data_IF_184599629550
#
_entry.id   IF_184599629550
#
_cell.length_a   1.000
_cell.length_b   1.000
_cell.length_c   1.000
_cell.angle_alpha   90.00
_cell.angle_beta   90.00
_cell.angle_gamma   90.00
#
_symmetry.space_group_name_H-M   'P 1'
#
loop_
_entity.id
_entity.type
_entity.pdbx_description
1 polymer ?
#
# COMPACT_ATOMS: atom_id res chain seq x y z
N UNK A 1 -30.72 -19.04 -56.55
CA UNK A 1 -32.17 -18.18 -57.56
C UNK A 1 -32.10 -17.38 -56.23
N UNK A 2 -32.86 -16.14 -56.74
CA UNK A 2 -32.64 -14.30 -56.32
C UNK A 2 -32.01 -14.41 -54.76
N UNK A 3 -31.67 -13.42 -54.86
CA UNK A 3 -30.79 -11.74 -55.11
C UNK A 3 -32.34 -10.81 -54.41
N UNK A 4 -31.22 -9.96 -53.50
CA UNK A 4 -32.54 -8.49 -53.36
C UNK A 4 -32.87 -8.37 -51.95
N UNK A 5 -32.19 -7.50 -51.22
CA UNK A 5 -31.43 -6.07 -51.87
C UNK A 5 -31.17 -5.14 -50.50
N UNK A 6 -30.40 -4.13 -51.25
CA UNK A 6 -29.43 -2.69 -50.51
C UNK A 6 -30.43 -1.82 -49.79
N UNK A 7 -30.42 -1.90 -48.64
CA UNK A 7 -31.07 -0.08 -47.89
C UNK A 7 -29.97 1.03 -47.45
N UNK A 8 -29.77 1.71 -48.23
CA UNK A 8 -28.92 2.61 -47.94
C UNK A 8 -29.62 3.61 -47.52
N UNK A 9 -29.40 4.19 -45.95
CA UNK A 9 -29.73 5.16 -45.19
C UNK A 9 -28.29 6.51 -45.10
N UNK A 10 -28.76 7.87 -46.27
CA UNK A 10 -28.41 8.71 -45.73
C UNK A 10 -28.39 9.42 -44.56
N UNK A 11 -27.33 9.73 -43.94
CA UNK A 11 -27.42 10.77 -42.81
C UNK A 11 -26.83 11.86 -43.20
N UNK A 12 -27.82 13.46 -42.74
CA UNK A 12 -27.49 14.52 -43.19
C UNK A 12 -26.20 14.80 -42.10
N UNK A 13 -25.38 15.38 -42.59
CA UNK A 13 -24.40 16.41 -42.28
C UNK A 13 -24.67 17.50 -41.42
N UNK A 14 -25.09 17.85 -40.20
CA UNK A 14 -24.99 19.57 -39.69
C UNK A 14 -23.68 19.97 -39.58
N UNK A 15 -23.37 21.16 -40.43
CA UNK A 15 -22.34 21.59 -39.90
C UNK A 15 -22.57 22.85 -39.28
N UNK A 16 -22.15 22.56 -37.68
CA UNK A 16 -21.90 23.84 -36.81
C UNK A 16 -20.79 24.56 -36.88
N UNK A 17 -20.97 25.93 -37.47
CA UNK A 17 -19.69 26.42 -37.11
C UNK A 17 -19.29 26.95 -36.11
N UNK A 18 -18.15 26.70 -35.23
CA UNK A 18 -17.42 27.08 -34.36
C UNK A 18 -16.49 28.19 -34.71
N UNK A 19 -16.81 29.36 -34.22
CA UNK A 19 -15.83 30.91 -34.53
C UNK A 19 -14.47 30.30 -33.72
N UNK A 20 -13.39 29.87 -34.55
CA UNK A 20 -11.77 30.27 -33.72
C UNK A 20 -11.37 31.65 -33.20
N UNK A 21 -10.89 31.66 -31.65
CA UNK A 21 -10.39 33.07 -31.28
C UNK A 21 -9.24 32.55 -31.42
N UNK A 22 -8.62 33.25 -32.27
CA UNK A 22 -7.00 33.05 -32.18
C UNK A 22 -6.00 33.35 -31.14
N UNK A 23 -5.98 32.34 -30.00
CA UNK A 23 -4.99 32.85 -28.91
C UNK A 23 -3.71 32.88 -29.82
N UNK A 24 -2.72 34.23 -29.58
CA UNK A 24 -1.48 33.70 -29.50
C UNK A 24 -0.53 33.15 -28.79
N UNK A 25 -0.30 31.98 -29.32
CA UNK A 25 0.98 32.02 -28.24
C UNK A 25 2.03 32.31 -28.82
N UNK A 26 2.42 33.04 -27.32
CA UNK A 26 3.86 33.61 -27.09
C UNK A 26 5.01 32.51 -27.29
N UNK A 27 5.82 32.39 -28.10
CA UNK A 27 7.26 31.93 -28.07
C UNK A 27 7.90 32.32 -26.81
N UNK A 28 8.13 30.83 -25.55
CA UNK A 28 9.05 31.11 -24.99
C UNK A 28 10.34 31.06 -25.48
N UNK A 29 11.24 31.99 -25.67
CA UNK A 29 12.76 31.59 -26.00
C UNK A 29 13.29 31.36 -24.59
N UNK A 30 13.79 30.23 -25.03
CA UNK A 30 14.98 29.72 -24.04
C UNK A 30 16.36 30.28 -23.86
N UNK A 31 16.38 31.08 -22.70
CA UNK A 31 17.40 31.96 -22.50
C UNK A 31 18.91 31.13 -22.75
N UNK A 32 19.94 31.45 -23.46
CA UNK A 32 20.86 30.90 -23.79
C UNK A 32 21.50 30.52 -22.10
N UNK A 33 22.47 28.84 -22.11
CA UNK A 33 23.38 28.52 -20.98
C UNK A 33 23.94 30.09 -20.49
N UNK A 34 23.86 29.84 -19.25
CA UNK A 34 24.61 31.33 -18.30
C UNK A 34 25.85 30.45 -18.19
N UNK A 35 27.16 31.03 -18.83
CA UNK A 35 28.29 31.08 -18.14
C UNK A 35 28.55 31.33 -16.70
N UNK A 36 29.24 30.23 -16.11
CA UNK A 36 29.68 29.78 -14.69
C UNK A 36 30.65 31.22 -14.05
N UNK A 37 30.97 31.78 -15.01
CA UNK A 37 32.25 32.88 -14.42
C UNK A 37 31.49 34.31 -14.36
N UNK A 38 30.43 34.25 -15.20
CA UNK A 38 29.88 35.87 -15.06
C UNK A 38 29.58 36.73 -13.50
N UNK A 39 29.77 37.85 -13.61
CA UNK A 39 29.87 38.54 -12.18
C UNK A 39 27.91 38.67 -11.95
N UNK A 40 27.65 38.25 -10.81
CA UNK A 40 26.10 38.44 -10.78
C UNK A 40 25.73 39.70 -10.64
N UNK A 41 24.47 40.18 -11.32
CA UNK A 41 24.13 41.79 -11.81
C UNK A 41 24.00 42.32 -10.00
N UNK A 42 24.17 43.06 -9.77
CA UNK A 42 23.78 44.34 -8.73
C UNK A 42 22.24 44.45 -8.09
N UNK A 43 22.67 43.79 -6.80
CA UNK A 43 20.72 43.84 -6.35
C UNK A 43 19.77 44.37 -7.04
N UNK A 44 18.91 44.54 -7.99
CA UNK A 44 17.97 45.69 -8.32
C UNK A 44 17.25 45.40 -6.83
N UNK A 45 16.92 47.15 -6.66
CA UNK A 45 16.19 47.46 -5.51
C UNK A 45 14.46 47.01 -6.00
N UNK A 46 13.75 45.79 -5.28
CA UNK A 46 12.90 45.60 -5.94
C UNK A 46 11.89 46.85 -5.25
N UNK A 47 11.08 47.54 -6.09
CA UNK A 47 9.77 48.69 -5.73
C UNK A 47 9.01 47.81 -4.89
N UNK A 48 8.52 48.68 -3.68
CA UNK A 48 7.46 48.17 -2.72
C UNK A 48 6.10 47.40 -3.63
N UNK A 49 6.32 46.01 -3.55
CA UNK A 49 4.66 45.56 -3.68
C UNK A 49 3.79 46.10 -3.01
N UNK A 50 2.53 46.59 -4.18
CA UNK A 50 1.43 46.76 -4.35
C UNK A 50 0.74 46.23 -3.07
N UNK A 51 0.59 45.73 -2.13
CA UNK A 51 -0.32 44.58 -1.57
C UNK A 51 -1.55 44.95 -1.64
N UNK A 52 -1.83 43.94 -2.71
CA UNK A 52 -3.63 44.25 -3.22
C UNK A 52 -3.98 43.29 -1.69
N UNK A 53 -5.74 44.32 -1.38
CA UNK A 53 -6.27 44.01 -0.63
C UNK A 53 -6.44 42.64 -0.35
N UNK A 54 -5.47 41.35 0.76
CA UNK A 54 -6.67 40.01 0.68
C UNK A 54 -8.05 40.29 0.88
N UNK A 55 -8.61 39.92 0.52
CA UNK A 55 -9.81 39.53 0.69
C UNK A 55 -10.16 38.60 1.36
N UNK A 56 -10.57 38.48 2.72
CA UNK A 56 -10.47 36.59 4.09
C UNK A 56 -11.31 36.10 2.66
N UNK A 57 -10.44 34.96 2.67
CA UNK A 57 -11.33 33.99 1.73
C UNK A 57 -12.13 33.29 2.85
N UNK A 58 -13.94 33.60 2.51
CA UNK A 58 -14.30 32.90 3.50
C UNK A 58 -14.80 31.64 2.83
N UNK A 59 -14.67 30.82 3.62
CA UNK A 59 -14.68 28.93 3.52
C UNK A 59 -16.46 28.99 2.75
N UNK A 60 -16.51 28.36 2.13
CA UNK A 60 -18.26 28.10 1.80
C UNK A 60 -18.83 27.42 3.20
N UNK A 61 -19.49 27.91 3.78
CA UNK A 61 -20.54 27.09 4.97
C UNK A 61 -21.38 25.73 4.40
N UNK A 62 -20.68 25.18 4.41
CA UNK A 62 -21.25 23.68 3.41
C UNK A 62 -22.52 23.39 4.80
N UNK A 63 -23.53 22.99 4.13
CA UNK A 63 -24.55 22.57 4.75
C UNK A 63 -24.43 21.23 5.49
N UNK A 64 -25.29 20.98 6.99
CA UNK A 64 -25.15 19.79 7.47
C UNK A 64 -26.25 18.32 6.67
N UNK A 65 -25.09 17.46 5.85
CA UNK A 65 -26.37 16.29 5.68
C UNK A 65 -27.23 16.20 5.88
N UNK A 66 -28.66 15.81 5.70
CA UNK A 66 -29.90 15.46 5.60
C UNK A 66 -29.79 13.60 5.93
N UNK A 67 -30.01 13.62 7.02
CA UNK A 67 -30.57 12.58 7.25
C UNK A 67 -32.11 12.13 7.39
N UNK A 68 -32.76 11.21 6.64
CA UNK A 68 -33.84 10.91 6.85
C UNK A 68 -34.00 9.03 7.39
N UNK A 69 -35.40 9.25 8.13
CA UNK A 69 -35.05 8.33 9.26
C UNK A 69 -34.97 6.84 8.99
N UNK A 70 -35.32 6.55 7.63
CA UNK A 70 -34.83 5.12 6.90
C UNK A 70 -33.42 5.06 6.73
N UNK A 71 -32.76 6.42 6.24
CA UNK A 71 -31.33 6.18 6.33
C UNK A 71 -30.61 5.67 7.40
N UNK A 72 -31.04 6.74 8.82
CA UNK A 72 -30.66 6.37 10.46
C UNK A 72 -30.77 5.07 10.58
N UNK A 73 -32.10 4.54 10.16
CA UNK A 73 -32.44 3.01 10.61
C UNK A 73 -31.34 2.27 9.69
N UNK A 74 -30.75 2.26 8.13
CA UNK A 74 -29.77 1.24 7.58
C UNK A 74 -28.80 1.53 8.26
N UNK A 75 -28.19 2.93 8.56
CA UNK A 75 -27.18 2.73 9.36
C UNK A 75 -26.89 1.61 10.86
N UNK A 76 -28.11 2.02 11.56
CA UNK A 76 -27.91 1.08 12.78
C UNK A 76 -28.27 -0.48 12.66
N UNK A 77 -28.91 -0.42 11.99
CA UNK A 77 -28.90 -1.98 11.13
C UNK A 77 -27.54 -2.61 11.24
N UNK A 78 -26.76 -2.15 10.02
CA UNK A 78 -25.61 -1.93 9.38
C UNK A 78 -24.60 -2.00 10.76
N UNK A 79 -24.50 -0.91 11.65
CA UNK A 79 -23.46 -1.24 12.91
C UNK A 79 -23.79 -2.40 13.47
N UNK A 80 -25.51 -2.90 13.46
CA UNK A 80 -25.52 -4.12 14.63
C UNK A 80 -24.94 -5.45 13.60
N UNK A 81 -24.52 -5.13 12.67
CA UNK A 81 -24.04 -6.65 11.85
C UNK A 81 -21.80 -6.67 11.77
N UNK A 82 -21.99 -5.27 11.77
CA UNK A 82 -20.36 -5.34 11.91
C UNK A 82 -19.81 -6.42 11.92
N UNK A 83 -19.75 -6.88 13.25
CA UNK A 83 -19.26 -7.77 14.01
C UNK A 83 -18.46 -9.16 12.44
N UNK A 84 -19.22 -9.42 11.29
CA UNK A 84 -18.93 -9.90 10.14
C UNK A 84 -18.02 -9.36 8.99
N UNK A 85 -17.56 -8.49 9.66
CA UNK A 85 -16.07 -7.86 9.31
C UNK A 85 -15.40 -7.83 10.12
N UNK A 86 -15.49 -8.64 11.56
CA UNK A 86 -14.30 -8.52 12.43
C UNK A 86 -14.48 -7.05 13.18
N UNK A 87 -15.18 -6.47 12.83
CA UNK A 87 -14.90 -5.13 13.87
C UNK A 87 -15.83 -4.94 14.89
N UNK A 88 -16.42 -4.31 16.00
CA UNK A 88 -16.97 -4.64 17.42
C UNK A 88 -17.87 -3.31 16.77
N UNK A 89 -19.33 -3.60 16.92
CA UNK A 89 -20.65 -2.71 16.75
C UNK A 89 -20.70 -2.12 18.18
N UNK A 90 -20.23 -2.18 19.19
CA UNK A 90 -19.41 -1.19 20.88
C UNK A 90 -19.05 -0.24 20.23
N UNK A 91 -18.15 -0.39 19.37
CA UNK A 91 -17.32 0.64 19.07
C UNK A 91 -17.85 2.29 17.86
N UNK A 92 -19.54 1.93 17.99
CA UNK A 92 -20.34 2.66 16.66
C UNK A 92 -21.30 3.12 17.52
N UNK A 93 -21.75 2.93 18.67
CA UNK A 93 -22.99 2.89 19.35
C UNK A 93 -24.45 3.06 18.88
N UNK A 94 -24.62 2.18 18.27
CA UNK A 94 -25.95 2.44 17.45
C UNK A 94 -27.14 2.66 18.66
N UNK A 95 -27.03 2.43 19.59
CA UNK A 95 -27.96 2.33 20.78
C UNK A 95 -28.05 3.92 20.87
N UNK A 96 -27.22 4.65 21.31
CA UNK A 96 -27.32 6.22 21.26
C UNK A 96 -27.83 6.95 20.47
N UNK A 97 -27.64 6.23 19.16
CA UNK A 97 -28.33 7.03 17.34
C UNK A 97 -29.41 6.57 17.60
N UNK A 98 -30.29 5.18 18.09
CA UNK A 98 -31.39 5.26 18.02
C UNK A 98 -32.41 6.39 19.05
N UNK A 99 -31.66 6.19 20.32
CA UNK A 99 -32.09 7.34 21.43
C UNK A 99 -31.95 8.57 20.66
N UNK A 100 -31.17 9.12 19.79
CA UNK A 100 -31.10 10.78 19.84
C UNK A 100 -31.98 10.50 18.30
N UNK A 101 -32.05 9.96 17.71
CA UNK A 101 -33.55 9.55 16.52
C UNK A 101 -34.35 9.46 16.94
N UNK A 102 -35.04 8.99 18.26
CA UNK A 102 -36.50 9.17 18.92
C UNK A 102 -36.20 10.82 19.90
N UNK A 103 -35.24 11.34 19.91
CA UNK A 103 -35.78 12.91 20.25
C UNK A 103 -36.41 13.66 19.12
N UNK A 104 -36.54 13.31 18.03
CA UNK A 104 -37.18 14.48 16.91
C UNK A 104 -36.55 15.34 16.05
N UNK A 105 -35.11 15.90 16.79
CA UNK A 105 -34.13 16.93 16.83
C UNK A 105 -33.53 16.74 15.78
N UNK A 106 -33.97 16.84 13.80
CA UNK A 106 -33.06 16.93 13.12
C UNK A 106 -31.29 16.92 12.88
N UNK A 107 -30.94 18.23 13.60
CA UNK A 107 -29.74 18.62 13.58
C UNK A 107 -29.03 17.40 14.59
N UNK A 108 -29.24 17.67 15.85
CA UNK A 108 -28.62 16.20 16.61
C UNK A 108 -28.53 15.06 15.76
N UNK A 109 -29.86 14.50 15.37
CA UNK A 109 -29.68 12.55 14.45
C UNK A 109 -28.76 13.44 13.11
N UNK A 110 -28.71 14.58 12.47
CA UNK A 110 -27.72 14.47 11.39
C UNK A 110 -26.28 14.45 11.89
N UNK A 111 -25.99 15.09 12.36
CA UNK A 111 -24.81 14.96 13.38
C UNK A 111 -24.04 13.79 13.87
N UNK A 112 -25.21 13.08 15.06
CA UNK A 112 -24.67 12.38 15.46
C UNK A 112 -24.37 10.89 14.40
N UNK A 113 -25.64 10.29 13.41
CA UNK A 113 -25.17 10.04 12.12
C UNK A 113 -24.48 10.06 11.28
N UNK A 114 -23.66 10.89 11.03
CA UNK A 114 -22.84 12.04 10.21
C UNK A 114 -21.54 11.17 10.90
N UNK A 115 -21.40 11.12 12.23
CA UNK A 115 -20.12 11.13 12.93
C UNK A 115 -20.13 9.56 12.79
N UNK A 116 -21.56 8.51 12.81
CA UNK A 116 -20.88 7.45 13.05
C UNK A 116 -21.15 6.94 11.92
N UNK A 117 -21.10 6.96 10.70
CA UNK A 117 -21.00 7.01 9.29
C UNK A 117 -19.41 7.27 9.16
N UNK A 118 -19.09 8.46 9.08
CA UNK A 118 -18.10 8.60 9.22
C UNK A 118 -16.59 7.80 10.12
N UNK A 119 -16.77 7.73 11.08
CA UNK A 119 -15.98 6.76 11.97
C UNK A 119 -15.82 4.98 11.57
N UNK A 120 -17.70 4.56 10.99
CA UNK A 120 -17.53 3.49 10.51
C UNK A 120 -16.69 3.37 8.61
N UNK A 121 -17.11 4.15 7.87
CA UNK A 121 -16.68 4.17 6.74
C UNK A 121 -14.83 4.20 6.84
N UNK A 122 -14.31 5.18 7.52
CA UNK A 122 -13.24 5.09 7.70
C UNK A 122 -12.43 3.69 8.06
N UNK A 123 -12.98 2.96 9.16
CA UNK A 123 -12.74 1.86 9.46
C UNK A 123 -12.85 0.15 8.77
N UNK A 124 -14.08 1.21 7.65
CA UNK A 124 -13.65 -0.42 6.88
C UNK A 124 -13.11 -0.09 5.54
N UNK A 125 -12.84 1.00 5.01
CA UNK A 125 -11.83 1.73 4.01
C UNK A 125 -10.18 1.53 4.51
N UNK A 126 -10.13 1.91 5.75
CA UNK A 126 -8.48 1.93 6.06
C UNK A 126 -8.14 1.42 6.91
N UNK A 127 -8.97 0.51 8.07
CA UNK A 127 -8.65 -0.69 8.72
C UNK A 127 -9.09 0.45 10.16
N UNK A 128 -9.18 -0.48 11.07
CA UNK A 128 -9.71 -0.15 12.92
C UNK A 128 -8.38 0.42 13.54
N UNK A 129 -7.15 -0.16 13.40
CA UNK A 129 -5.95 0.09 13.77
C UNK A 129 -5.24 1.22 13.21
N UNK A 130 -4.69 2.26 13.66
CA UNK A 130 -4.00 3.64 12.72
C UNK A 130 -2.62 3.55 13.65
N UNK A 131 -2.01 4.72 13.06
CA UNK A 131 -0.68 5.24 13.93
C UNK A 131 0.03 4.53 13.96
N UNK A 132 0.79 4.58 15.13
CA UNK A 132 1.69 3.71 15.85
C UNK A 132 1.55 2.36 16.05
N UNK A 133 0.08 1.76 16.31
CA UNK A 133 -0.66 0.57 16.44
C UNK A 133 -0.22 -0.47 14.96
N UNK A 134 0.28 0.21 13.84
CA UNK A 134 0.11 -0.06 12.82
C UNK A 134 2.00 -0.22 12.85
N UNK A 135 2.11 -0.95 13.63
CA UNK A 135 3.84 -1.49 13.58
C UNK A 135 4.75 -1.68 12.49
N UNK A 136 5.59 -0.46 12.52
CA UNK A 136 6.56 -1.05 11.08
C UNK A 136 5.43 -0.95 10.09
N UNK A 137 4.58 -0.24 9.49
CA UNK A 137 3.61 -0.06 8.21
C UNK A 137 4.25 1.42 7.65
N UNK A 138 4.28 0.98 6.17
CA UNK A 138 4.65 2.31 5.57
C UNK A 138 4.23 2.11 4.14
N UNK A 139 3.15 1.43 4.33
CA UNK A 139 1.87 1.82 2.96
C UNK A 139 1.69 2.37 2.99
N UNK A 140 1.70 3.70 1.81
CA UNK A 140 0.71 4.87 1.91
C UNK A 140 -0.60 4.00 1.21
N UNK A 141 -1.84 4.61 1.88
CA UNK A 141 -3.28 4.23 1.57
C UNK A 141 -3.94 5.43 1.28
N UNK A 142 -4.63 6.09 0.33
CA UNK A 142 -4.93 6.82 0.06
C UNK A 142 -6.44 6.75 -0.21
N UNK A 143 -6.98 5.40 -0.20
CA UNK A 143 -8.72 5.00 -0.39
C UNK A 143 -9.90 5.95 -0.31
N UNK A 144 -9.19 6.85 1.31
CA UNK A 144 -10.42 7.04 1.62
C UNK A 144 -9.90 8.95 2.39
N UNK A 145 -9.44 9.83 1.93
CA UNK A 145 -9.62 11.47 2.50
C UNK A 145 -11.16 11.50 3.20
N UNK A 146 -11.05 12.76 3.47
CA UNK A 146 -12.29 13.37 3.95
C UNK A 146 -13.29 13.76 2.71
N UNK A 147 -12.91 14.52 1.75
CA UNK A 147 -13.43 15.27 0.69
C UNK A 147 -14.03 14.03 -0.05
N UNK A 148 -13.17 12.79 0.00
CA UNK A 148 -14.04 11.32 -0.54
C UNK A 148 -14.93 11.00 0.10
N UNK A 149 -14.41 10.69 1.64
CA UNK A 149 -15.82 10.44 2.57
C UNK A 149 -17.23 11.16 2.67
N UNK A 150 -16.89 12.27 2.40
CA UNK A 150 -18.67 13.17 2.26
C UNK A 150 -19.05 13.18 1.08
N UNK A 151 -18.09 12.98 -0.02
CA UNK A 151 -18.83 12.63 -1.08
C UNK A 151 -19.63 11.10 -1.06
N UNK A 152 -18.98 10.62 -0.96
CA UNK A 152 -19.74 9.23 -0.61
C UNK A 152 -20.83 9.19 0.35
N UNK A 153 -21.01 10.20 1.43
CA UNK A 153 -22.20 10.21 2.49
C UNK A 153 -23.28 10.93 1.88
N UNK A 154 -22.73 11.97 0.93
CA UNK A 154 -23.40 12.73 -0.11
C UNK A 154 -24.30 12.06 -0.97
N UNK A 155 -23.71 10.86 -1.86
CA UNK A 155 -24.59 10.31 -2.48
C UNK A 155 -25.03 9.36 -2.12
N UNK A 156 -24.53 7.95 -0.77
CA UNK A 156 -24.93 7.49 -0.13
C UNK A 156 -26.53 8.08 0.33
N UNK A 157 -27.27 9.05 1.01
CA UNK A 157 -28.24 9.55 1.38
C UNK A 157 -29.10 10.10 0.44
N UNK A 158 -28.51 10.57 -0.96
CA UNK A 158 -29.38 11.22 -2.26
C UNK A 158 -30.35 9.90 -2.47
N UNK A 159 -29.57 8.61 -2.48
CA UNK A 159 -29.94 7.77 -3.10
C UNK A 159 -30.40 6.49 -2.34
N UNK A 160 -30.22 6.90 -1.07
CA UNK A 160 -30.85 5.83 0.54
C UNK A 160 -30.03 4.48 0.22
N UNK A 161 -28.98 4.60 0.13
CA UNK A 161 -28.13 3.20 -0.28
C UNK A 161 -26.64 3.68 0.64
N UNK A 162 -27.09 3.40 1.97
CA UNK A 162 -26.21 3.78 3.15
C UNK A 162 -25.65 2.76 3.10
N UNK A 163 -25.88 1.36 3.13
CA UNK A 163 -25.12 -0.29 2.80
C UNK A 163 -24.69 -0.51 2.31
N UNK A 164 -24.81 0.09 1.12
CA UNK A 164 -24.00 -0.17 -0.68
C UNK A 164 -22.91 0.87 -0.44
N UNK A 165 -23.03 1.70 0.22
CA UNK A 165 -21.97 2.62 0.65
C UNK A 165 -21.21 2.46 1.18
N UNK A 166 -21.45 1.70 2.12
CA UNK A 166 -20.16 1.53 3.22
C UNK A 166 -19.61 -0.82 3.02
N UNK A 167 -20.49 -1.17 1.75
CA UNK A 167 -20.44 -2.24 1.78
C UNK A 167 -18.94 -2.19 0.45
N UNK A 168 -19.04 -0.65 -0.37
CA UNK A 168 -18.02 -0.53 -1.70
C UNK A 168 -16.98 -0.23 -0.98
N UNK A 169 -16.87 0.22 0.51
CA UNK A 169 -15.35 0.27 1.12
C UNK A 169 -14.53 -0.73 1.19
N UNK A 170 -15.11 -2.06 1.60
CA UNK A 170 -14.68 -2.99 1.94
C UNK A 170 -13.20 -3.82 0.47
N UNK A 171 -12.30 -4.48 1.56
CA UNK A 171 -10.90 -5.16 0.33
C UNK A 171 -12.08 -5.90 -0.73
N UNK A 172 -11.79 -5.55 -2.06
CA UNK A 172 -12.27 -7.13 -2.88
C UNK A 172 -10.95 -8.18 -2.75
N UNK A 173 -10.07 -8.43 -2.06
CA UNK A 173 -9.02 -9.42 -2.71
C UNK A 173 -10.15 -10.48 -2.23
N UNK A 174 -9.75 -12.03 -2.58
CA UNK A 174 -10.35 -13.18 -2.34
C UNK A 174 -10.12 -13.34 -1.08
N UNK A 175 -8.95 -12.98 -0.21
CA UNK A 175 -8.54 -13.75 0.69
C UNK A 175 -9.07 -13.32 1.85
N UNK A 176 -9.37 -11.59 2.12
CA UNK A 176 -10.63 -10.99 2.40
C UNK A 176 -11.83 -11.77 2.55
N UNK A 177 -12.91 -11.83 1.89
CA UNK A 177 -13.51 -12.59 1.90
C UNK A 177 -13.69 -14.06 2.35
N UNK A 178 -12.58 -14.87 1.76
CA UNK A 178 -12.43 -15.80 2.55
C UNK A 178 -12.16 -15.90 4.16
N UNK A 179 -11.44 -15.12 4.90
CA UNK A 179 -11.12 -14.92 6.02
C UNK A 179 -12.69 -14.29 6.57
N UNK A 180 -13.74 -13.62 6.02
CA UNK A 180 -14.80 -13.16 6.39
C UNK A 180 -16.12 -14.55 6.68
N UNK A 181 -15.50 -15.43 5.54
CA UNK A 181 -16.56 -17.00 5.86
C UNK A 181 -15.53 -17.33 6.67
N UNK A 182 -14.63 -17.84 7.09
CA UNK A 182 -13.84 -18.32 8.31
C UNK A 182 -14.54 -18.15 9.50
N UNK A 183 -14.34 -16.46 9.89
CA UNK A 183 -14.94 -15.67 11.13
C UNK A 183 -16.47 -15.96 11.18
N UNK A 184 -17.60 -16.62 10.09
CA UNK A 184 -18.67 -16.71 10.60
C UNK A 184 -19.03 -18.13 10.77
N UNK A 185 -18.13 -18.94 10.75
CA UNK A 185 -17.98 -20.10 10.90
C UNK A 185 -17.38 -20.73 11.95
N UNK A 186 -16.66 -19.39 13.01
CA UNK A 186 -15.75 -19.91 14.10
C UNK A 186 -16.69 -19.77 15.12
N UNK A 187 -16.22 -21.01 16.19
CA UNK A 187 -16.75 -21.07 17.23
C UNK A 187 -16.50 -19.99 18.25
N UNK A 188 -17.84 -19.58 18.79
CA UNK A 188 -17.48 -18.45 19.65
C UNK A 188 -16.10 -18.63 21.05
N UNK A 189 -16.44 -19.61 21.18
CA UNK A 189 -15.27 -20.37 22.69
C UNK A 189 -13.64 -20.19 22.03
N UNK A 190 -13.22 -20.29 20.40
CA UNK A 190 -12.07 -20.25 19.87
C UNK A 190 -11.72 -18.34 20.32
N UNK A 191 -11.81 -17.87 21.09
CA UNK A 191 -11.35 -16.51 20.98
C UNK A 191 -10.10 -16.13 20.02
N UNK A 192 -9.02 -17.03 20.74
CA UNK A 192 -7.61 -17.00 19.77
C UNK A 192 -7.56 -16.90 18.05
N UNK A 193 -8.40 -17.81 17.91
CA UNK A 193 -8.73 -17.98 15.97
C UNK A 193 -9.28 -16.77 15.81
N UNK A 194 -10.71 -16.44 16.71
CA UNK A 194 -11.38 -15.09 15.90
C UNK A 194 -10.64 -13.66 16.03
N UNK A 195 -9.59 -13.37 16.85
CA UNK A 195 -8.92 -12.32 17.43
C UNK A 195 -7.65 -12.61 15.93
N UNK A 196 -7.77 -13.33 15.68
CA UNK A 196 -6.20 -13.57 14.30
C UNK A 196 -6.99 -13.78 13.48
N UNK A 197 -8.40 -14.03 12.98
CA UNK A 197 -8.80 -13.62 11.73
C UNK A 197 -9.14 -12.36 11.70
N UNK A 198 -9.63 -11.50 12.63
CA UNK A 198 -9.92 -10.09 13.03
C UNK A 198 -9.16 -9.22 12.64
N UNK A 199 -8.02 -9.57 13.27
CA UNK A 199 -6.58 -8.89 12.84
C UNK A 199 -6.25 -9.18 11.69
N UNK A 200 -6.50 -10.10 10.65
CA UNK A 200 -6.00 -10.25 9.21
C UNK A 200 -6.76 -8.99 8.89
N UNK A 201 -8.52 -9.17 8.58
CA UNK A 201 -9.05 -9.12 7.94
C UNK A 201 -9.11 -7.37 8.15
N UNK A 202 -8.03 -6.92 9.31
CA UNK A 202 -8.00 -5.48 9.66
C UNK A 202 -6.87 -5.15 8.85
N UNK A 203 -5.51 -5.99 8.28
CA UNK A 203 -4.34 -5.69 8.13
C UNK A 203 -4.98 -6.09 6.88
N UNK A 204 -5.77 -6.36 5.71
CA UNK A 204 -6.02 -6.32 4.61
C UNK A 204 -6.95 -4.87 3.94
N UNK A 205 -7.11 -4.10 5.06
CA UNK A 205 -7.99 -2.74 4.68
C UNK A 205 -7.08 -1.69 4.99
N UNK A 206 -5.70 -2.20 5.67
CA UNK A 206 -4.67 -1.47 5.47
C UNK A 206 -3.77 -1.33 3.98
N UNK A 207 -3.98 -2.20 3.50
CA UNK A 207 -3.63 -2.45 1.67
C UNK A 207 -4.52 -1.22 0.72
N UNK A 208 -3.89 -0.31 -0.29
CA UNK A 208 -5.01 -0.42 -0.75
C UNK A 208 -5.66 -1.44 -1.65
N UNK A 209 -7.14 -0.73 -1.70
CA UNK A 209 -8.25 -1.90 -2.25
C UNK A 209 -8.03 -2.44 -3.80
N UNK A 210 -7.55 -1.47 -4.24
CA UNK A 210 -6.77 -2.03 -5.44
C UNK A 210 -5.30 -2.15 -5.88
N UNK A 211 -4.75 -3.38 -5.86
CA UNK A 211 -3.48 -3.36 -5.67
C UNK A 211 -3.03 -3.72 -6.89
N UNK A 212 -3.61 -3.37 -8.06
CA UNK A 212 -3.39 -3.65 -9.57
C UNK A 212 -3.72 -5.19 -10.14
N UNK A 213 -3.94 -4.80 -11.62
CA UNK A 213 -3.94 -5.95 -12.30
C UNK A 213 -3.07 -7.18 -12.11
N UNK A 214 -1.46 -6.77 -11.65
CA UNK A 214 -0.60 -7.26 -11.35
C UNK A 214 0.21 -6.74 -10.60
N UNK A 215 0.94 -7.60 -9.37
CA UNK A 215 1.66 -6.86 -7.91
C UNK A 215 2.59 -8.07 -7.65
N UNK A 216 3.53 -8.16 -7.33
CA UNK A 216 3.85 -8.72 -6.20
C UNK A 216 3.52 -8.84 -4.90
N UNK A 217 3.11 -9.85 -3.83
CA UNK A 217 2.73 -9.70 -2.40
C UNK A 217 3.95 -10.75 -1.92
N UNK A 218 4.57 -10.35 -0.75
CA UNK A 218 5.55 -11.07 -0.23
C UNK A 218 4.70 -10.86 1.45
N UNK A 219 4.58 -12.28 1.55
CA UNK A 219 3.82 -12.11 3.15
C UNK A 219 5.33 -13.16 3.76
N UNK A 220 5.48 -11.94 4.85
CA UNK A 220 6.51 -11.97 5.74
C UNK A 220 6.61 -13.21 6.49
N UNK A 221 5.64 -13.54 7.62
CA UNK A 221 5.16 -14.73 8.42
C UNK A 221 5.53 -15.91 7.51
N UNK A 222 4.65 -16.18 6.33
CA UNK A 222 4.79 -16.97 5.53
C UNK A 222 6.33 -17.73 4.51
N UNK A 223 6.65 -16.78 5.04
CA UNK A 223 7.83 -16.70 3.48
C UNK A 223 7.81 -17.01 2.60
N UNK A 224 6.66 -16.64 1.61
CA UNK A 224 6.58 -16.59 0.35
C UNK A 224 6.60 -15.34 -0.45
N UNK A 225 6.88 -15.47 -1.32
CA UNK A 225 7.19 -14.21 -2.48
C UNK A 225 5.86 -14.98 -3.23
N UNK A 226 4.91 -13.93 -4.18
CA UNK A 226 3.80 -14.55 -4.79
C UNK A 226 3.75 -13.29 -5.80
N UNK A 227 3.72 -13.46 -7.30
CA UNK A 227 3.08 -12.69 -8.49
C UNK A 227 1.54 -12.81 -8.22
N UNK A 228 0.76 -12.07 -8.61
CA UNK A 228 -0.74 -12.03 -8.60
C UNK A 228 -0.83 -11.68 -10.13
N UNK A 229 -1.76 -12.19 -10.89
CA UNK A 229 -2.55 -11.33 -12.19
C UNK A 229 -3.58 -11.72 -12.37
N UNK A 230 -4.47 -10.70 -12.53
CA UNK A 230 -5.92 -10.59 -12.62
C UNK A 230 -6.44 -11.47 -11.35
N UNK A 231 -5.94 -11.89 -10.23
CA UNK A 231 -6.84 -11.87 -9.16
C UNK A 231 -6.03 -13.51 -9.28
N UNK A 232 -5.24 -14.00 -9.81
CA UNK A 232 -4.62 -15.39 -10.07
C UNK A 232 -3.15 -15.18 -9.89
N UNK A 233 -2.98 -16.07 -8.99
CA UNK A 233 -1.47 -16.53 -8.79
C UNK A 233 -0.62 -17.15 -9.66
N UNK A 234 0.34 -16.63 -9.90
CA UNK A 234 1.24 -17.16 -11.34
C UNK A 234 2.17 -17.66 -11.05
N UNK A 235 2.92 -17.11 -10.19
CA UNK A 235 4.03 -17.81 -9.70
C UNK A 235 4.03 -17.56 -8.20
N UNK A 236 4.73 -18.85 -7.39
CA UNK A 236 4.94 -18.30 -5.61
C UNK A 236 6.01 -19.47 -5.47
N UNK A 237 7.06 -18.37 -4.78
CA UNK A 237 8.61 -19.36 -4.28
C UNK A 237 8.86 -18.88 -2.90
N UNK A 238 9.65 -19.81 -2.29
CA UNK A 238 10.06 -19.32 -1.17
C UNK A 238 10.92 -18.23 -1.06
N UNK A 239 10.62 -17.10 0.56
CA UNK A 239 11.33 -16.25 0.73
C UNK A 239 12.06 -16.07 2.14
N UNK A 240 13.50 -15.79 2.38
CA UNK A 240 13.76 -15.33 3.36
C UNK A 240 14.01 -14.21 3.97
N UNK A 241 13.39 -13.38 4.74
CA UNK A 241 12.99 -12.39 5.32
C UNK A 241 14.18 -12.03 6.73
N UNK A 242 14.07 -10.37 6.98
CA UNK A 242 15.11 -9.79 7.91
C UNK A 242 14.68 -10.96 9.34
N UNK A 243 15.95 -11.22 9.95
CA UNK A 243 16.18 -11.23 10.99
C UNK A 243 15.33 -10.64 12.11
N UNK A 244 14.61 -11.88 13.42
CA UNK A 244 14.35 -11.09 14.53
C UNK A 244 14.81 -9.03 15.15
N UNK A 245 16.03 -9.32 14.84
CA UNK A 245 17.04 -7.52 15.13
C UNK A 245 16.98 -6.96 13.82
N UNK A 246 16.93 -7.01 12.69
CA UNK A 246 16.45 -6.86 11.76
C UNK A 246 15.43 -6.89 10.81
N UNK A 247 14.47 -6.37 11.08
CA UNK A 247 13.11 -7.02 10.79
C UNK A 247 13.08 -6.47 9.22
N UNK A 248 12.01 -7.28 8.11
CA UNK A 248 11.63 -6.19 7.47
C UNK A 248 10.50 -5.53 7.37
N UNK A 249 10.64 -4.33 6.78
CA UNK A 249 9.41 -3.39 7.27
C UNK A 249 8.51 -4.14 6.32
N UNK A 250 7.04 -3.21 6.65
CA UNK A 250 5.79 -3.89 5.79
C UNK A 250 5.87 -2.10 4.75
N UNK A 251 5.78 -2.42 3.82
CA UNK A 251 5.80 -1.53 2.88
C UNK A 251 5.42 -1.70 1.46
N UNK A 252 5.21 -0.48 0.53
CA UNK A 252 5.05 -0.55 -0.85
C UNK A 252 5.94 0.05 -2.00
N UNK A 253 6.50 -0.85 -2.62
CA UNK A 253 7.51 -0.11 -3.92
C UNK A 253 7.39 -0.57 -5.20
N UNK A 254 7.34 0.39 -6.21
CA UNK A 254 7.07 0.13 -7.55
C UNK A 254 8.89 -0.70 -8.06
N UNK A 255 8.54 -2.28 -8.67
CA UNK A 255 9.75 -2.94 -9.03
C UNK A 255 9.54 -2.35 -10.22
N UNK A 256 10.65 -1.26 -11.24
CA UNK A 256 11.35 -1.13 -12.58
C UNK A 256 11.80 -1.84 -13.32
N UNK A 257 12.39 -3.08 -12.84
CA UNK A 257 13.28 -3.91 -13.36
C UNK A 257 14.49 -4.72 -12.54
N UNK A 258 15.52 -5.04 -13.15
CA UNK A 258 16.70 -5.95 -12.40
C UNK A 258 17.54 -5.38 -12.73
N UNK A 259 18.54 -5.91 -11.98
CA UNK A 259 20.17 -5.51 -12.05
C UNK A 259 20.42 -6.89 -11.89
N UNK A 260 21.15 -7.57 -13.19
CA UNK A 260 21.71 -8.78 -13.39
C UNK A 260 23.09 -8.80 -13.25
N UNK A 261 23.80 -9.22 -12.21
CA UNK A 261 25.19 -9.41 -12.18
C UNK A 261 25.70 -8.17 -11.26
N UNK A 262 24.67 -8.55 -9.78
CA UNK A 262 24.83 -6.98 -9.18
C UNK A 262 26.27 -7.01 -8.52
N UNK A 263 26.61 -5.69 -8.53
CA UNK A 263 27.82 -5.18 -7.26
C UNK A 263 26.47 -5.35 -6.07
N UNK A 264 27.52 -5.81 -4.86
CA UNK A 264 26.94 -5.51 -3.50
C UNK A 264 26.95 -4.65 -2.93
N UNK A 265 26.59 -3.40 -2.82
CA UNK A 265 27.00 -2.44 -1.75
C UNK A 265 26.60 -2.62 -0.56
N UNK A 266 27.73 -2.87 0.22
CA UNK A 266 27.70 -3.20 2.12
C UNK A 266 26.87 -1.78 2.37
N UNK A 267 25.50 -2.16 2.96
CA UNK A 267 25.23 -1.54 3.97
C UNK A 267 26.10 -0.91 5.31
N UNK A 268 26.21 0.07 5.43
CA UNK A 268 27.02 0.78 6.91
C UNK A 268 26.93 0.16 8.12
N UNK A 269 25.76 -0.56 8.45
CA UNK A 269 24.75 -0.74 9.41
C UNK A 269 25.49 -2.36 10.01
N UNK A 270 26.17 -3.28 8.90
CA UNK A 270 26.92 -4.34 8.17
C UNK A 270 28.23 -4.66 8.28
N UNK A 271 28.70 -3.19 7.77
CA UNK A 271 30.21 -3.10 7.40
C UNK A 271 31.02 -4.00 8.28
N UNK A 272 30.89 -3.38 9.33
CA UNK A 272 32.16 -4.37 10.49
C UNK A 272 31.49 -5.97 10.14
N UNK A 273 30.68 -6.73 9.99
CA UNK A 273 30.69 -7.88 9.34
C UNK A 273 31.43 -8.39 8.59
N UNK A 274 31.72 -7.93 7.36
CA UNK A 274 32.54 -7.80 6.36
C UNK A 274 33.50 -7.56 6.05
N UNK A 275 34.31 -6.95 6.96
CA UNK A 275 35.31 -5.72 7.35
C UNK A 275 36.61 -6.92 7.11
N UNK A 276 37.45 -7.02 6.63
CA UNK A 276 38.61 -8.14 6.56
C UNK A 276 38.19 -9.23 5.72
N UNK A 277 37.39 -9.76 5.50
CA UNK A 277 36.60 -10.88 4.53
C UNK A 277 36.59 -11.00 3.50
N UNK A 278 37.66 -12.46 3.05
CA UNK A 278 37.70 -12.71 1.42
C UNK A 278 36.47 -12.21 0.63
N UNK A 279 37.11 -11.53 -0.74
CA UNK A 279 35.90 -11.48 -1.26
C UNK A 279 34.98 -10.57 -1.21
N UNK A 280 35.81 -9.32 -0.56
CA UNK A 280 35.12 -8.01 -0.04
C UNK A 280 35.68 -6.75 -0.87
N UNK A 281 35.40 -5.54 -1.09
CA UNK A 281 36.81 -5.03 -1.71
C UNK A 281 36.02 -3.33 -0.94
N UNK A 282 37.52 -2.99 -0.20
CA UNK A 282 36.92 -1.53 0.62
C UNK A 282 37.36 -0.53 -0.39
N UNK A 283 36.45 0.23 -0.71
CA UNK A 283 36.18 1.51 -1.38
C UNK A 283 36.60 2.61 -0.41
N UNK A 284 38.23 3.15 -0.68
CA UNK A 284 38.62 4.31 0.19
C UNK A 284 38.64 5.63 -0.47
N UNK A 285 38.38 6.52 0.44
CA UNK A 285 39.01 7.99 0.17
C UNK A 285 40.07 8.67 -0.19
N UNK A 286 40.64 9.48 -0.41
CA UNK A 286 41.37 9.65 -1.33
C UNK A 286 42.81 9.94 0.01
N UNK A 287 41.95 9.68 1.21
CA UNK A 287 42.80 9.82 2.48
C UNK A 287 42.86 8.09 3.13
N UNK A 288 43.38 6.91 1.88
CA UNK A 288 43.41 5.49 2.17
C UNK A 288 41.72 5.42 3.22
N UNK A 289 41.00 6.13 3.79
CA UNK A 289 39.94 5.60 4.84
C UNK A 289 39.29 4.95 4.33
N UNK A 290 38.75 3.59 4.60
CA UNK A 290 37.61 2.79 4.51
C UNK A 290 36.35 3.44 4.37
N UNK A 291 35.86 4.05 3.42
CA UNK A 291 34.38 4.40 3.18
C UNK A 291 33.25 3.32 2.78
N UNK A 292 33.09 2.74 2.54
CA UNK A 292 32.50 1.41 2.18
C UNK A 292 32.80 0.49 1.85
N UNK A 293 32.24 -0.83 1.98
CA UNK A 293 32.77 -2.17 1.37
C UNK A 293 32.12 -2.35 0.04
N UNK A 294 31.86 -3.26 -0.44
CA UNK A 294 31.77 -3.87 -1.80
C UNK A 294 31.98 -5.56 -2.07
N UNK A 295 30.94 -6.42 -2.74
CA UNK A 295 31.00 -7.50 -3.36
C UNK A 295 30.70 -7.68 -4.58
N UNK A 296 32.11 -7.65 -5.54
CA UNK A 296 32.43 -7.95 -7.05
C UNK A 296 30.52 -9.19 -7.23
N UNK A 297 30.03 -9.07 -8.89
CA UNK A 297 29.62 -9.88 -9.13
C UNK A 297 29.95 -11.39 -9.09
N UNK A 298 29.61 -12.50 -9.03
CA UNK A 298 29.95 -14.13 -9.18
C UNK A 298 29.39 -14.60 -7.83
N UNK A 299 29.69 -15.97 -7.96
CA UNK A 299 29.38 -17.06 -7.34
C UNK A 299 29.22 -17.18 -5.98
N UNK A 300 30.19 -16.38 -5.25
CA UNK A 300 29.76 -15.62 -3.91
C UNK A 300 29.42 -14.75 -3.41
N UNK A 301 28.85 -13.96 -4.96
CA UNK A 301 27.83 -12.89 -4.39
C UNK A 301 26.48 -13.20 -3.41
N UNK A 302 26.64 -12.44 -2.29
CA UNK A 302 25.10 -12.64 -1.22
C UNK A 302 24.02 -12.12 -1.98
N UNK A 303 23.90 -11.51 -3.19
CA UNK A 303 22.62 -10.89 -3.87
C UNK A 303 22.55 -11.90 -4.91
N UNK A 304 23.38 -12.77 -5.40
CA UNK A 304 23.20 -13.77 -6.28
C UNK A 304 23.50 -13.30 -7.84
N UNK A 305 22.39 -13.79 -8.81
CA UNK A 305 23.05 -13.25 -9.91
C UNK A 305 21.81 -12.03 -10.24
N UNK A 306 20.93 -11.99 -9.22
CA UNK A 306 20.34 -10.43 -9.65
C UNK A 306 19.64 -9.91 -8.32
N UNK A 307 19.07 -8.71 -8.85
CA UNK A 307 18.22 -7.60 -7.69
C UNK A 307 17.43 -7.07 -8.33
N UNK A 308 16.16 -7.05 -7.38
CA UNK A 308 15.15 -5.82 -8.49
C UNK A 308 15.49 -4.54 -8.20
N UNK A 309 14.97 -3.68 -9.11
CA UNK A 309 15.11 -1.88 -8.86
C UNK A 309 13.74 -1.66 -8.20
N UNK A 310 13.53 -1.70 -7.22
CA UNK A 310 12.73 -0.82 -6.34
C UNK A 310 12.29 0.09 -5.43
N UNK A 311 12.90 1.49 -5.99
CA UNK A 311 13.43 2.18 -4.91
C UNK A 311 12.30 2.99 -4.00
N UNK A 312 13.15 2.55 -2.75
CA UNK A 312 12.31 3.24 -1.63
C UNK A 312 13.26 3.60 -0.17
N UNK A 313 13.19 4.21 0.64
CA UNK A 313 13.30 4.73 1.78
C UNK A 313 14.18 3.95 2.79
N UNK A 314 13.92 2.47 2.53
CA UNK A 314 14.51 1.49 3.23
C UNK A 314 15.66 0.60 2.50
N UNK A 315 15.67 0.93 1.29
CA UNK A 315 16.91 0.46 0.33
C UNK A 315 16.47 -1.35 0.76
N UNK A 316 15.03 -1.82 0.71
CA UNK A 316 14.70 -3.14 0.84
C UNK A 316 14.37 -3.23 -0.60
N UNK A 317 14.94 -4.47 -1.38
CA UNK A 317 14.91 -5.08 -2.46
C UNK A 317 14.61 -6.44 -2.33
N UNK A 318 14.16 -7.18 -3.19
CA UNK A 318 13.89 -8.48 -3.67
C UNK A 318 15.35 -9.01 -4.55
N UNK A 319 15.54 -10.35 -4.13
CA UNK A 319 17.33 -10.67 -5.04
C UNK A 319 17.62 -12.29 -4.81
N UNK A 320 18.30 -12.64 -5.79
CA UNK A 320 19.14 -14.28 -5.11
C UNK A 320 19.63 -13.99 -3.94
N UNK A 321 20.45 -15.14 -3.99
CA UNK A 321 21.61 -15.66 -3.23
C UNK A 321 22.39 -16.73 -3.48
N UNK A 322 23.40 -16.99 -2.98
CA UNK A 322 24.28 -17.93 -2.74
C UNK A 322 23.92 -18.68 -1.94
N UNK A 323 23.15 -18.66 -0.72
CA UNK A 323 23.24 -19.78 0.55
C UNK A 323 21.35 -20.03 0.24
N UNK A 324 21.43 -20.86 -0.96
CA UNK A 324 20.13 -21.04 -1.66
C UNK A 324 19.52 -22.50 -0.88
N UNK A 325 20.74 -22.85 -0.05
CA UNK A 325 20.27 -24.35 1.25
C UNK A 325 19.35 -23.70 1.88
N UNK A 326 19.50 -22.67 2.47
CA UNK A 326 18.56 -21.91 3.94
C UNK A 326 17.08 -21.57 3.38
N UNK A 327 16.60 -21.91 1.93
CA UNK A 327 15.10 -21.83 1.75
C UNK A 327 14.58 -23.11 2.25
N UNK A 328 15.46 -24.06 2.39
CA UNK A 328 15.00 -25.38 3.25
C UNK A 328 15.13 -25.34 4.87
N UNK A 329 15.32 -24.33 5.17
CA UNK A 329 14.84 -24.16 7.15
C UNK A 329 13.32 -23.42 7.49
N UNK A 330 12.86 -24.25 8.32
CA UNK A 330 11.99 -24.04 8.70
C UNK A 330 11.29 -22.49 8.98
N UNK A 331 12.32 -22.01 10.15
CA UNK A 331 12.41 -20.37 10.28
C UNK A 331 13.63 -19.81 8.93
N UNK A 332 12.65 -19.09 8.63
CA UNK A 332 13.63 -18.28 6.89
C UNK A 332 13.49 -16.52 7.47
N UNK A 333 13.30 -16.75 8.68
CA UNK A 333 13.88 -14.71 9.14
C UNK A 333 15.91 -14.92 9.31
N UNK A 334 16.22 -14.43 8.41
CA UNK A 334 17.68 -14.88 8.44
C UNK A 334 18.27 -13.67 7.46
N UNK A 335 17.83 -13.23 6.74
CA UNK A 335 18.37 -11.51 6.14
C UNK A 335 18.50 -10.25 7.36
N UNK A 336 18.96 -9.14 6.72
CA UNK A 336 19.53 -8.26 7.36
C UNK A 336 18.16 -7.19 6.75
N UNK A 337 17.04 -7.56 6.13
CA UNK A 337 15.77 -6.76 6.11
C UNK A 337 15.28 -7.40 4.50
N UNK A 338 16.53 -6.99 3.40
CA UNK A 338 15.57 -7.04 2.82
C UNK A 338 14.99 -9.33 1.57
N UNK A 339 15.08 -9.13 1.14
CA UNK A 339 13.91 -10.68 0.22
C UNK A 339 14.74 -11.75 0.04
N UNK A 340 15.35 -12.39 0.42
CA UNK A 340 15.87 -13.37 -0.79
C UNK A 340 14.58 -14.35 -1.56
N UNK A 341 14.91 -14.33 -2.47
CA UNK A 341 13.47 -15.31 -3.25
C UNK A 341 13.98 -16.28 -3.71
N UNK A 342 13.49 -17.51 -3.81
CA UNK A 342 14.09 -18.89 -4.32
C UNK A 342 13.20 -18.82 -5.82
N UNK A 343 14.35 -18.88 -6.87
CA UNK A 343 14.23 -18.97 -8.15
C UNK A 343 13.47 -17.33 -8.50
N UNK A 344 14.25 -16.89 -8.31
CA UNK A 344 13.51 -15.07 -8.76
C UNK A 344 14.08 -15.11 -9.74
N UNK A 345 15.41 -15.43 -10.52
CA UNK A 345 15.60 -15.50 -11.92
C UNK A 345 14.45 -15.78 -12.82
N UNK A 346 13.66 -16.73 -12.53
CA UNK A 346 12.53 -17.13 -13.77
C UNK A 346 11.60 -16.42 -13.59
N UNK A 347 11.05 -15.94 -12.14
CA UNK A 347 10.33 -14.33 -12.50
C UNK A 347 10.67 -13.31 -12.73
N UNK A 348 12.06 -13.04 -12.69
CA UNK A 348 12.71 -11.85 -13.47
C UNK A 348 12.77 -12.19 -15.10
N UNK A 349 12.86 -13.00 -15.35
CA UNK A 349 12.70 -13.54 -16.69
C UNK A 349 11.63 -13.50 -17.54
N UNK A 350 10.31 -14.02 -16.85
CA UNK A 350 9.00 -13.79 -17.16
C UNK A 350 8.39 -12.19 -17.44
N UNK A 351 9.20 -11.64 -16.04
CA UNK A 351 8.32 -9.95 -16.11
C UNK A 351 9.10 -8.82 -17.35
N UNK A 352 10.76 -9.63 -17.85
CA UNK A 352 11.45 -8.77 -19.11
C UNK A 352 10.92 -9.63 -20.36
N UNK A 353 10.70 -10.75 -20.41
CA UNK A 353 9.96 -11.43 -21.42
C UNK A 353 8.41 -10.58 -22.06
N UNK A 354 7.28 -9.75 -20.94
CA UNK A 354 6.26 -9.18 -21.28
C UNK A 354 6.60 -8.20 -22.38
N UNK A 355 5.39 -8.42 -23.39
CA UNK A 355 4.83 -7.44 -24.25
C UNK A 355 6.07 -7.52 -25.72
N UNK A 356 6.81 -8.41 -25.73
CA UNK A 356 7.75 -8.65 -26.10
C UNK A 356 9.47 -7.76 -25.92
N UNK A 357 9.11 -7.60 -24.89
CA UNK A 357 10.26 -6.81 -24.48
C UNK A 357 11.91 -7.41 -24.99
N UNK A 358 13.01 -6.44 -24.98
CA UNK A 358 14.44 -6.19 -25.40
C UNK A 358 15.34 -7.55 -24.59
N UNK A 359 14.31 -7.69 -23.67
CA UNK A 359 15.06 -9.32 -22.79
C UNK A 359 14.57 -10.67 -23.22
N UNK A 360 15.17 -11.75 -24.40
CA UNK A 360 14.69 -12.69 -24.22
C UNK A 360 15.84 -13.45 -23.19
N UNK A 361 15.40 -14.72 -23.58
CA UNK A 361 16.18 -15.61 -21.83
C UNK A 361 17.45 -15.63 -22.38
N UNK A 362 17.66 -16.04 -23.80
CA UNK A 362 19.21 -15.89 -24.34
C UNK A 362 19.70 -14.88 -23.95
N UNK A 363 19.29 -13.90 -24.34
CA UNK A 363 19.88 -12.51 -24.10
C UNK A 363 20.01 -12.64 -22.72
N UNK A 364 19.29 -12.61 -21.49
CA UNK A 364 19.71 -13.17 -19.92
C UNK A 364 20.75 -14.04 -19.88
N UNK A 365 20.54 -15.22 -20.38
CA UNK A 365 22.02 -16.33 -19.71
C UNK A 365 22.88 -15.63 -20.59
N UNK A 366 23.07 -14.99 -21.76
CA UNK A 366 24.64 -14.41 -22.24
C UNK A 366 24.88 -13.37 -21.27
N UNK A 367 23.96 -12.57 -20.78
CA UNK A 367 24.37 -11.62 -19.89
C UNK A 367 24.79 -11.77 -18.32
N UNK A 368 24.85 -12.95 -18.00
CA UNK A 368 24.64 -14.03 -16.49
C UNK A 368 25.92 -14.41 -16.76
N UNK A 369 26.31 -15.02 -18.16
CA UNK A 369 27.49 -15.66 -18.47
C UNK A 369 28.92 -14.61 -18.55
N UNK A 370 28.39 -13.29 -19.19
CA UNK A 370 29.41 -12.10 -19.54
C UNK A 370 30.37 -11.47 -17.86
N UNK A 371 29.22 -11.91 -16.71
CA UNK A 371 29.81 -11.74 -15.67
C UNK A 371 29.73 -9.66 -15.14
N UNK A 372 29.23 -9.50 -16.06
CA UNK A 372 28.91 -7.33 -16.64
C UNK A 372 27.96 -7.17 -15.67
N UNK A 373 28.11 -5.95 -14.53
CA UNK A 373 26.78 -6.09 -14.52
C UNK A 373 26.05 -5.07 -15.42
N UNK A 374 24.67 -5.59 -15.59
CA UNK A 374 23.83 -4.96 -16.42
C UNK A 374 22.39 -4.67 -15.78
N UNK A 375 21.98 -3.69 -16.17
CA UNK A 375 20.14 -3.60 -15.52
C UNK A 375 19.20 -3.72 -17.02
N UNK A 376 18.15 -4.24 -16.30
CA UNK A 376 17.35 -4.60 -17.31
C UNK A 376 16.03 -4.05 -16.94
N UNK A 377 15.11 -3.19 -17.72
CA UNK A 377 13.65 -2.83 -17.13
C UNK A 377 13.01 -3.33 -17.60
N UNK A 378 11.64 -3.78 -16.88
CA UNK A 378 10.47 -3.78 -17.39
C UNK A 378 9.61 -3.11 -18.15
N UNK A 379 9.22 -3.69 -19.44
CA UNK A 379 8.51 -2.83 -19.84
C UNK A 379 6.85 -2.31 -18.98
N UNK A 380 6.58 -3.04 -18.23
CA UNK A 380 5.50 -2.55 -17.46
C UNK A 380 6.22 -2.68 -16.20
N UNK A 381 6.47 -1.37 -15.21
CA UNK A 381 6.51 -1.86 -13.74
C UNK A 381 5.51 -2.14 -12.77
N UNK A 382 5.66 -2.68 -12.26
CA UNK A 382 4.85 -3.44 -11.18
C UNK A 382 4.87 -3.03 -9.72
N UNK A 383 3.93 -2.61 -8.87
CA UNK A 383 4.10 -2.39 -7.68
C UNK A 383 4.17 -3.96 -6.65
N UNK A 384 5.05 -3.49 -5.63
CA UNK A 384 5.62 -4.68 -4.69
C UNK A 384 4.91 -4.30 -3.27
N UNK A 385 4.05 -5.32 -2.72
CA UNK A 385 4.07 -5.14 -1.61
C UNK A 385 4.37 -5.83 -0.28
N UNK A 386 5.33 -5.61 0.44
CA UNK A 386 5.61 -6.46 1.66
C UNK A 386 5.08 -6.45 3.03
N UNK A 387 4.07 -7.63 3.28
CA UNK A 387 2.95 -7.68 3.85
C UNK A 387 3.62 -8.71 5.50
N UNK A 388 2.33 -8.43 6.50
CA UNK A 388 2.17 -9.63 7.77
C UNK A 388 0.97 -10.02 7.91
N UNK A 389 0.90 -10.91 7.49
CA UNK A 389 -0.35 -11.36 7.70
C UNK A 389 0.11 -12.96 8.09
N UNK A 390 -0.59 -12.44 9.31
CA UNK A 390 -0.12 -14.14 10.10
C UNK A 390 -1.11 -15.10 10.02
N UNK A 391 -2.30 -15.14 9.20
CA UNK A 391 -3.18 -15.98 9.09
C UNK A 391 -3.87 -15.18 7.23
N UNK A 392 -3.79 -16.83 6.62
CA UNK A 392 -4.44 -16.20 5.10
C UNK A 392 -5.53 -17.78 4.67
N UNK A 393 -6.45 -17.76 4.27
CA UNK A 393 -7.23 -19.07 3.76
C UNK A 393 -6.72 -19.31 2.51
N UNK A 394 -6.51 -20.88 2.85
CA UNK A 394 -6.68 -21.59 1.39
C UNK A 394 -7.88 -21.89 0.63
N UNK A 395 -7.47 -22.31 -0.61
CA UNK A 395 -8.31 -23.26 -1.73
C UNK A 395 -9.71 -23.38 -1.09
N UNK A 396 -9.09 -24.07 -0.41
CA UNK A 396 -10.69 -25.09 0.43
C UNK A 396 -11.34 -24.27 1.50
N UNK A 397 -11.18 -23.06 1.43
CA UNK A 397 -12.14 -22.13 2.72
C UNK A 397 -11.07 -22.39 3.95
N UNK A 398 -10.12 -23.45 4.64
CA UNK A 398 -9.40 -23.24 5.71
C UNK A 398 -8.58 -22.46 5.80
N UNK A 399 -8.86 -22.06 6.87
CA UNK A 399 -7.32 -20.87 7.50
C UNK A 399 -6.07 -21.58 7.80
N UNK A 400 -4.87 -21.40 7.28
CA UNK A 400 -3.56 -22.00 7.99
C UNK A 400 -3.11 -20.36 8.85
N UNK A 401 -2.51 -20.81 9.77
CA UNK A 401 -1.48 -19.47 10.75
C UNK A 401 -0.16 -20.25 10.69
N UNK A 402 0.45 -18.83 10.33
CA UNK A 402 1.78 -18.51 10.27
C UNK A 402 2.47 -18.01 11.77
N UNK A 403 3.38 -18.20 12.06
CA UNK A 403 4.38 -17.83 12.96
C UNK A 403 4.63 -16.68 13.06
N UNK A 404 4.12 -15.81 14.39
CA UNK A 404 4.35 -14.30 14.57
C UNK A 404 5.96 -13.88 14.43
N UNK A 405 6.69 -14.08 13.77
CA UNK A 405 7.86 -13.63 13.79
C UNK A 405 8.77 -13.10 14.23
N UNK A 406 7.94 -12.09 14.23
CA UNK A 406 8.19 -10.46 14.97
C UNK A 406 7.50 -10.16 15.92
N UNK A 407 6.22 -10.99 16.61
CA UNK A 407 5.59 -10.74 17.81
C UNK A 407 5.18 -9.44 17.75
N UNK A 408 3.96 -8.88 16.23
CA UNK A 408 3.51 -7.91 16.28
C UNK A 408 2.09 -8.05 16.33
N UNK A 409 1.51 -9.58 16.42
CA UNK A 409 0.47 -9.67 16.45
C UNK A 409 -0.79 -9.40 17.58
N UNK A 410 0.05 -9.18 19.22
CA UNK A 410 -0.32 -9.37 20.46
C UNK A 410 -0.58 -7.48 20.46
N UNK A 411 0.37 -6.95 20.04
CA UNK A 411 -0.06 -5.41 20.01
C UNK A 411 -0.85 -5.05 19.43
N UNK A 412 -1.11 -5.14 18.01
CA UNK A 412 -2.34 -5.21 16.92
C UNK A 412 -3.67 -5.35 17.45
N UNK A 413 -3.87 -6.49 17.69
CA UNK A 413 -4.71 -7.49 18.62
C UNK A 413 -5.14 -6.26 19.81
N UNK A 414 -4.87 -6.07 20.76
CA UNK A 414 -4.68 -5.19 21.79
C UNK A 414 -5.34 -4.18 21.45
N UNK A 415 -4.55 -3.25 20.19
CA UNK A 415 -5.51 -2.03 19.44
C UNK A 415 -7.19 -2.11 19.09
N UNK A 416 -6.92 -3.34 18.51
CA UNK A 416 -7.95 -3.84 17.79
C UNK A 416 -8.93 -4.21 18.70
N UNK A 417 -8.88 -4.59 19.57
CA UNK A 417 -10.02 -4.76 20.72
C UNK A 417 -10.37 -3.56 21.85
N UNK A 418 -9.31 -2.60 21.73
CA UNK A 418 -9.65 -1.32 22.68
C UNK A 418 -10.74 -0.58 22.11
N UNK A 419 -11.72 -0.24 23.01
CA UNK A 419 -12.84 0.38 22.86
C UNK A 419 -11.80 1.76 22.78
N UNK A 420 -12.77 2.33 21.70
CA UNK A 420 -12.58 3.96 20.98
C UNK A 420 -12.97 4.63 22.29
N UNK A 421 -11.78 5.06 23.25
CA UNK A 421 -12.66 5.97 24.25
C UNK A 421 -10.84 6.24 24.71
N UNK A 422 -9.83 5.34 24.78
CA UNK A 422 -8.93 5.59 25.34
C UNK A 422 -7.66 6.09 24.60
N UNK A 423 -8.05 7.30 24.11
CA UNK A 423 -6.74 8.40 23.26
C UNK A 423 -5.60 8.22 24.28
N UNK A 424 -4.22 8.23 24.09
CA UNK A 424 -2.88 8.45 24.75
C UNK A 424 -3.21 9.88 25.35
N UNK A 425 -3.68 10.96 24.82
CA UNK A 425 -4.65 12.04 25.21
C UNK A 425 -4.98 12.08 26.50
N UNK A 426 -6.31 11.29 26.13
CA UNK A 426 -6.78 11.17 27.67
C UNK A 426 -6.72 10.49 28.82
N UNK A 427 -5.60 9.47 28.45
CA UNK A 427 -4.30 8.80 29.43
C UNK A 427 -3.69 9.64 30.07
N UNK A 428 -3.10 10.62 29.72
CA UNK A 428 -2.53 11.87 29.86
C UNK A 428 -3.27 12.81 31.35
N UNK A 429 -4.39 12.68 30.43
CA UNK A 429 -5.33 14.04 31.54
C UNK A 429 -5.70 13.34 32.89
N UNK A 430 -5.76 12.03 32.76
CA UNK A 430 -6.71 11.04 33.58
C UNK A 430 -5.11 10.97 34.72
N UNK A 431 -4.05 10.84 34.13
CA UNK A 431 -2.44 11.10 35.08
C UNK A 431 -2.72 12.40 35.83
N UNK A 432 -2.87 13.04 34.81
CA UNK A 432 -2.78 14.44 35.54
C UNK A 432 -3.69 15.23 36.58
N UNK A 433 -5.16 14.23 36.56
CA UNK A 433 -6.30 14.68 37.62
C UNK A 433 -5.86 13.76 38.45
N UNK A 434 -5.28 12.87 38.43
CA UNK A 434 -4.79 11.79 39.90
C UNK A 434 -3.41 12.60 40.58
N UNK A 435 -2.92 13.75 40.04
CA UNK A 435 -1.78 14.36 41.14
C UNK A 435 -1.85 15.61 41.72
N UNK A 436 -2.89 16.21 41.68
CA UNK A 436 -3.35 16.85 42.45
C UNK A 436 -4.45 17.24 43.66
#
# INVERSE_FOLDING_TARGET
MRLVGVGKYMVAALASTLALSAAQGALQQTAPPRDPMAPLPDKVQAAPAQTAPVVPYVQPVIPPPIWLAGDVQALVLYIQSVGQEGLSPLDYDAAGLVAILSTGDPVAVSKAATDRFNKLSSDLALGHVRGDNRIDWHVIDNDLDADHQRMLLDEALARHQVPEALNGLLPTHPQYGALRSALAQATASDSSKINRIRLNMDRWRWLPRDLGQRYIIVNVPAYHATLVENGVTRWKQRAIAGAFKTPTPQLSAMATGVILNPWWEVPTSISKEVAGKGGFIAVKDKNGKVQRWRQPPGPSNALGQLKFVMPNQFAIYLHDTNARSRFNSSVRALSHGCIRTEHVLDLATELLGDDNGPWTEDRIAATLASKKTQQASFVKPLPVYIVYFSAAALLDGSIVDYDDVYRRDSKVIAALLNKAGTSPASAAADRAAKTN
#
